data_IF_794493343587
#
_entry.id   IF_794493343587
#
_cell.length_a   1.000
_cell.length_b   1.000
_cell.length_c   1.000
_cell.angle_alpha   90.00
_cell.angle_beta   90.00
_cell.angle_gamma   90.00
#
_symmetry.space_group_name_H-M   'P 1'
#
loop_
_entity.id
_entity.type
_entity.pdbx_description
1 polymer ?
#
# COMPACT_ATOMS: atom_id res chain seq x y z
N UNK A 1 -5.65 -1.21 -20.62
CA UNK A 1 -5.86 -0.50 -19.57
C UNK A 1 -6.89 -1.93 -18.71
N UNK A 2 -6.46 -2.46 -17.58
CA UNK A 2 -7.91 -2.90 -16.55
C UNK A 2 -8.53 -2.04 -16.30
N UNK A 3 -9.75 -2.12 -16.16
CA UNK A 3 -10.67 -1.58 -15.65
C UNK A 3 -11.43 -1.83 -14.36
N UNK A 4 -11.45 -1.08 -13.22
CA UNK A 4 -12.26 -1.42 -11.90
C UNK A 4 -13.17 -0.75 -11.83
N UNK A 5 -14.62 -1.28 -12.31
CA UNK A 5 -15.45 -0.79 -11.98
C UNK A 5 -15.90 0.95 -12.40
N UNK A 6 -15.06 1.13 -13.78
CA UNK A 6 -15.03 1.98 -14.66
C UNK A 6 -13.82 3.02 -14.29
N UNK A 7 -12.71 2.77 -13.19
CA UNK A 7 -11.92 3.72 -12.86
C UNK A 7 -10.73 2.76 -13.42
N UNK A 8 -10.12 3.53 -14.33
CA UNK A 8 -8.72 3.10 -14.95
C UNK A 8 -7.77 2.39 -13.89
N UNK A 9 -7.77 1.15 -13.86
CA UNK A 9 -5.95 0.47 -12.97
C UNK A 9 -4.91 1.09 -13.75
N UNK A 10 -3.96 1.73 -12.90
CA UNK A 10 -2.65 2.45 -13.61
C UNK A 10 -2.16 1.84 -13.27
N UNK A 11 -1.80 0.81 -12.57
CA UNK A 11 -0.74 -0.60 -12.27
C UNK A 11 -1.65 -1.39 -12.20
N UNK A 12 -1.59 -2.58 -12.09
CA UNK A 12 -1.73 -4.19 -11.43
C UNK A 12 -0.71 -4.63 -10.80
N UNK A 13 -1.70 -5.23 -9.89
CA UNK A 13 -0.79 -6.17 -9.05
C UNK A 13 -0.10 -7.36 -9.69
N UNK A 14 1.11 -7.31 -9.07
CA UNK A 14 2.63 -7.83 -9.75
C UNK A 14 3.08 -7.53 -11.05
N UNK A 15 2.71 -6.33 -11.24
CA UNK A 15 3.75 -5.67 -12.22
C UNK A 15 4.64 -4.65 -11.69
N UNK A 16 5.61 -4.45 -12.90
CA UNK A 16 6.84 -3.12 -11.96
C UNK A 16 6.09 -2.16 -12.52
N UNK A 17 6.30 -1.19 -11.25
CA UNK A 17 6.20 0.08 -10.56
C UNK A 17 7.35 1.06 -10.42
N UNK A 18 7.35 2.07 -11.09
CA UNK A 18 8.47 2.81 -10.93
C UNK A 18 8.03 4.20 -8.94
N UNK A 19 8.96 4.58 -8.18
CA UNK A 19 8.48 4.86 -7.00
C UNK A 19 8.93 6.28 -7.25
N UNK A 20 8.22 7.32 -6.68
CA UNK A 20 8.69 8.99 -6.82
C UNK A 20 10.43 8.69 -6.72
N UNK A 21 11.26 8.09 -5.67
CA UNK A 21 12.48 8.13 -5.79
C UNK A 21 13.12 7.12 -6.47
N UNK A 22 12.61 6.79 -7.82
CA UNK A 22 13.37 6.20 -8.60
C UNK A 22 13.39 4.90 -8.28
N UNK A 23 12.92 4.30 -7.15
CA UNK A 23 13.26 2.62 -6.81
C UNK A 23 11.89 1.81 -7.76
N UNK A 24 12.66 0.96 -8.71
CA UNK A 24 11.83 -0.11 -9.29
C UNK A 24 11.65 -1.05 -8.25
N UNK A 25 10.27 -1.31 -7.84
CA UNK A 25 10.01 -2.28 -7.44
C UNK A 25 8.36 -2.80 -7.86
N UNK A 26 8.00 -4.33 -7.46
CA UNK A 26 6.95 -5.16 -8.14
C UNK A 26 5.56 -4.83 -7.30
N UNK A 27 4.52 -4.48 -7.67
CA UNK A 27 3.69 -3.65 -6.85
C UNK A 27 2.54 -5.21 -6.49
N UNK A 28 2.64 -4.92 -5.15
CA UNK A 28 1.87 -6.07 -4.29
C UNK A 28 2.72 -6.78 -4.01
N UNK A 29 3.77 -6.76 -3.89
CA UNK A 29 4.96 -7.83 -3.26
C UNK A 29 5.11 -9.19 -4.25
N UNK A 30 4.30 -9.77 -5.07
CA UNK A 30 4.38 -10.67 -5.96
C UNK A 30 4.37 -10.71 -7.44
N UNK A 31 5.68 -11.21 -7.76
CA UNK A 31 5.72 -11.10 -9.46
C UNK A 31 4.97 -11.59 -9.80
N UNK A 32 4.21 -11.40 -10.76
CA UNK A 32 2.79 -12.08 -12.16
C UNK A 32 3.92 -13.07 -13.13
N UNK A 33 4.55 -14.46 -12.63
CA UNK A 33 4.97 -15.18 -13.52
C UNK A 33 4.25 -15.14 -15.09
N UNK A 34 4.74 -14.91 -16.24
CA UNK A 34 4.42 -15.45 -17.15
C UNK A 34 3.73 -16.17 -17.51
N UNK A 35 3.81 -17.46 -17.55
CA UNK A 35 3.47 -18.75 -17.53
C UNK A 35 2.48 -18.85 -16.29
N UNK A 36 1.79 -18.38 -15.43
CA UNK A 36 1.09 -18.68 -14.19
C UNK A 36 -0.35 -18.56 -14.79
N UNK A 37 -1.06 -20.18 -14.57
CA UNK A 37 -2.29 -19.99 -14.58
C UNK A 37 -3.17 -18.79 -14.03
N UNK A 38 -4.07 -18.34 -14.79
CA UNK A 38 -5.07 -17.48 -13.74
C UNK A 38 -5.38 -18.04 -12.46
N UNK A 39 -5.17 -17.54 -11.33
CA UNK A 39 -5.51 -17.92 -9.82
C UNK A 39 -7.32 -17.94 -10.06
N UNK A 40 -8.03 -19.34 -9.56
CA UNK A 40 -9.13 -18.68 -9.53
C UNK A 40 -9.67 -17.99 -7.74
N UNK A 41 -9.63 -16.80 -7.48
CA UNK A 41 -9.60 -16.14 -6.49
C UNK A 41 -11.51 -15.69 -6.67
N UNK A 42 -12.17 -17.26 -5.77
CA UNK A 42 -13.81 -16.97 -5.59
C UNK A 42 -13.98 -15.35 -4.94
N UNK A 43 -14.78 -14.90 -5.20
CA UNK A 43 -15.20 -13.53 -4.25
C UNK A 43 -15.27 -13.82 -2.71
N UNK A 44 -14.49 -12.92 -1.97
CA UNK A 44 -14.88 -12.81 -0.33
C UNK A 44 -16.11 -13.06 -0.37
N UNK A 45 -16.33 -13.66 0.94
CA UNK A 45 -17.89 -13.77 1.87
C UNK A 45 -18.33 -12.46 2.17
N UNK A 46 -19.70 -12.15 2.26
CA UNK A 46 -20.34 -11.26 2.38
C UNK A 46 -19.86 -10.46 3.93
N UNK A 47 -19.65 -11.33 4.65
CA UNK A 47 -19.13 -11.25 6.35
C UNK A 47 -17.82 -10.35 6.28
N UNK A 48 -17.21 -10.67 5.46
CA UNK A 48 -15.76 -10.03 5.63
C UNK A 48 -15.38 -9.01 5.21
N UNK A 49 -16.44 -8.46 4.25
CA UNK A 49 -16.49 -7.53 3.24
C UNK A 49 -16.58 -6.11 4.03
N UNK A 50 -15.06 -5.53 4.27
CA UNK A 50 -15.63 -3.74 4.63
C UNK A 50 -16.76 -2.70 4.20
N UNK A 51 -16.72 -1.57 4.97
CA UNK A 51 -17.61 -0.38 4.46
C UNK A 51 -16.32 0.51 4.03
N UNK A 52 -16.71 1.38 2.74
CA UNK A 52 -15.78 2.51 2.40
C UNK A 52 -15.85 3.39 3.70
N UNK A 53 -14.66 3.81 4.39
CA UNK A 53 -14.48 4.69 5.07
C UNK A 53 -14.91 6.17 4.68
N UNK A 54 -15.81 6.39 5.41
CA UNK A 54 -16.17 7.74 5.53
C UNK A 54 -16.02 8.26 7.06
N UNK A 55 -15.52 10.01 7.31
CA UNK A 55 -15.52 10.47 8.46
C UNK A 55 -14.76 11.45 8.63
N UNK A 56 -14.55 12.46 9.24
CA UNK A 56 -13.62 13.93 9.20
C UNK A 56 -12.41 13.07 9.73
N UNK A 57 -12.27 12.98 11.14
CA UNK A 57 -10.87 12.08 11.60
C UNK A 57 -10.37 11.04 10.31
N UNK A 58 -10.75 10.34 9.52
CA UNK A 58 -10.07 9.93 8.75
C UNK A 58 -9.87 10.67 7.68
N UNK A 59 -10.29 11.52 7.32
CA UNK A 59 -9.48 12.53 6.17
C UNK A 59 -8.39 13.52 6.82
N UNK A 60 -8.53 13.96 8.30
CA UNK A 60 -7.74 14.48 9.16
C UNK A 60 -6.22 13.24 9.19
N UNK A 61 -6.09 12.41 9.47
CA UNK A 61 -5.65 11.43 9.17
C UNK A 61 -4.34 10.85 7.81
N UNK A 62 -5.08 10.86 6.65
CA UNK A 62 -4.95 10.85 5.93
C UNK A 62 -4.49 11.54 5.00
N UNK A 63 -4.73 13.01 5.69
CA UNK A 63 -4.01 14.38 5.09
C UNK A 63 -2.62 14.52 5.73
N UNK A 64 -2.48 14.16 6.91
CA UNK A 64 -1.36 13.89 7.83
C UNK A 64 -0.41 13.16 7.02
N UNK A 65 -0.73 11.91 6.95
CA UNK A 65 0.19 10.84 6.38
C UNK A 65 0.71 11.29 5.21
N UNK A 66 0.02 11.81 3.63
CA UNK A 66 -0.20 12.63 2.78
C UNK A 66 0.86 13.81 3.12
N UNK A 67 1.21 14.63 3.78
CA UNK A 67 1.47 15.86 3.96
C UNK A 67 2.77 15.81 4.10
N UNK A 68 3.05 15.01 4.88
CA UNK A 68 4.13 14.47 5.40
C UNK A 68 5.28 13.29 5.14
N UNK A 69 4.70 13.27 3.47
CA UNK A 69 5.13 11.68 3.09
C UNK A 69 5.44 10.61 3.64
N UNK A 70 4.33 9.83 4.71
CA UNK A 70 4.89 8.52 5.42
C UNK A 70 4.32 7.51 4.84
N UNK A 71 4.68 6.22 4.47
CA UNK A 71 4.35 5.01 4.46
C UNK A 71 3.45 4.44 5.65
N UNK A 72 2.36 4.35 5.47
CA UNK A 72 1.91 2.95 6.33
C UNK A 72 1.26 1.75 6.16
N UNK A 73 1.68 0.72 7.02
CA UNK A 73 1.48 -0.44 6.85
C UNK A 73 0.04 -0.60 6.60
N UNK A 74 -1.01 0.46 7.04
CA UNK A 74 -2.52 0.47 6.74
C UNK A 74 -2.70 0.49 5.36
N UNK A 75 -2.00 1.08 4.48
CA UNK A 75 -2.30 1.92 3.15
C UNK A 75 -1.19 1.06 2.44
N UNK A 76 -0.13 0.52 2.60
CA UNK A 76 0.78 -0.36 2.09
C UNK A 76 0.51 -2.23 1.93
N UNK A 77 -0.23 -2.60 3.06
CA UNK A 77 -0.62 -3.89 3.11
C UNK A 77 -1.79 -4.36 2.84
N UNK A 78 -2.76 -3.01 2.26
CA UNK A 78 -3.81 -3.19 1.98
C UNK A 78 -5.08 -3.78 3.22
N UNK A 79 -4.48 -3.48 4.66
CA UNK A 79 -5.11 -3.42 5.74
C UNK A 79 -7.17 -2.82 5.56
N UNK A 80 -7.49 -4.26 5.88
CA UNK A 80 -9.45 -3.87 5.86
C UNK A 80 -9.88 -3.25 7.07
N UNK A 81 -8.85 -2.40 7.79
CA UNK A 81 -9.51 -2.28 8.76
C UNK A 81 -8.96 -0.46 9.19
N UNK A 82 -8.11 -0.09 8.32
CA UNK A 82 -7.26 1.26 8.26
C UNK A 82 -8.89 2.25 8.09
N UNK A 83 -10.14 1.83 7.42
CA UNK A 83 -11.02 2.89 7.66
C UNK A 83 -11.15 3.43 9.31
N UNK A 84 -11.39 2.06 10.04
CA UNK A 84 -11.85 2.40 11.79
C UNK A 84 -10.58 2.48 12.23
N UNK A 85 -9.58 2.33 12.24
CA UNK A 85 -7.79 2.90 12.80
C UNK A 85 -7.57 4.31 12.40
N UNK A 86 -7.96 4.94 11.18
CA UNK A 86 -7.79 5.80 10.80
C UNK A 86 -8.99 6.90 11.72
N UNK A 87 -10.08 6.52 11.56
CA UNK A 87 -11.37 7.42 12.40
C UNK A 87 -10.79 6.94 14.05
N UNK A 88 -10.79 6.24 14.25
CA UNK A 88 -9.90 6.44 15.66
C UNK A 88 -8.47 7.32 15.90
N UNK A 89 -8.33 8.41 14.98
CA UNK A 89 -7.11 8.65 15.06
C UNK A 89 -5.46 8.28 14.77
N UNK A 90 -5.35 6.74 14.19
CA UNK A 90 -4.71 5.89 14.90
C UNK A 90 -4.36 5.40 13.52
N UNK A 91 -3.14 5.44 12.99
CA UNK A 91 -2.14 4.88 12.26
C UNK A 91 -0.88 4.19 12.71
N UNK A 92 -0.37 3.02 11.72
CA UNK A 92 1.24 2.43 12.12
C UNK A 92 1.67 3.02 11.23
N UNK A 93 2.78 3.68 10.74
CA UNK A 93 3.82 4.27 9.91
C UNK A 93 4.72 3.01 10.22
N UNK A 94 5.25 3.06 8.56
CA UNK A 94 5.98 2.13 7.95
C UNK A 94 8.02 3.31 7.88
N UNK A 95 8.50 2.62 8.64
CA UNK A 95 9.72 3.45 8.50
C UNK A 95 10.55 2.92 6.91
N UNK A 96 11.70 3.77 6.43
CA UNK A 96 12.45 3.28 5.34
C UNK A 96 11.72 2.92 4.01
N UNK A 97 10.39 4.11 4.12
CA UNK A 97 9.86 4.03 3.18
C UNK A 97 8.54 2.67 2.54
N UNK A 98 8.08 2.26 1.30
CA UNK A 98 7.17 1.17 0.97
C UNK A 98 7.49 0.70 0.21
N UNK A 99 8.79 -0.16 0.12
CA UNK A 99 9.57 -1.07 -0.42
C UNK A 99 10.39 -1.90 0.41
N UNK A 100 9.83 -2.95 0.30
CA UNK A 100 10.99 -4.03 0.91
C UNK A 100 11.35 -4.92 -0.05
N UNK A 101 13.17 -5.13 0.73
CA UNK A 101 13.79 -6.30 0.18
C UNK A 101 13.40 -7.97 -0.09
N UNK A 102 12.20 -7.85 1.13
CA UNK A 102 11.86 -9.43 1.03
C UNK A 102 10.61 -9.07 0.55
N UNK A 103 10.61 -10.63 -0.09
CA UNK A 103 9.60 -11.07 -0.69
C UNK A 103 8.67 -12.40 0.03
N UNK A 104 8.06 -11.95 0.98
CA UNK A 104 7.26 -12.48 2.04
C UNK A 104 5.79 -13.16 1.35
N UNK A 105 5.72 -14.71 0.99
CA UNK A 105 4.32 -14.94 0.13
C UNK A 105 2.95 -14.56 0.45
N UNK A 106 2.84 -13.65 1.85
CA UNK A 106 1.54 -13.00 2.71
C UNK A 106 1.76 -11.71 2.21
N UNK A 107 2.84 -11.03 2.01
CA UNK A 107 2.96 -9.45 2.14
C UNK A 107 2.78 -8.84 1.11
N UNK A 108 1.74 -7.58 1.21
CA UNK A 108 1.27 -6.81 -0.12
C UNK A 108 2.52 -5.42 -0.39
N UNK A 109 3.67 -5.46 0.65
CA UNK A 109 4.03 -4.26 0.35
C UNK A 109 4.71 -4.41 -1.17
N UNK A 110 5.11 -3.35 -1.88
CA UNK A 110 5.62 -3.55 -2.90
C UNK A 110 7.76 -3.88 -2.55
N UNK A 111 7.56 -5.24 -3.41
CA UNK A 111 9.15 -5.71 -3.45
C UNK A 111 10.07 -5.00 -4.35
N UNK A 112 11.13 -4.85 -4.18
CA UNK A 112 12.06 -4.10 -4.72
C UNK A 112 13.70 -3.51 -3.78
N UNK A 113 14.52 -3.14 -4.84
CA UNK A 113 15.84 -3.01 -4.09
C UNK A 113 16.25 -1.38 -3.65
N UNK A 114 15.64 -0.59 -2.84
CA UNK A 114 15.93 0.86 -2.74
C UNK A 114 17.44 1.24 -3.00
N UNK A 115 18.55 0.39 -3.18
CA UNK A 115 19.85 0.49 -2.64
C UNK A 115 20.80 1.20 -1.92
N UNK A 116 20.31 0.80 -0.39
CA UNK A 116 20.11 1.74 0.57
C UNK A 116 20.08 3.41 0.73
N UNK A 117 19.41 3.27 -0.24
CA UNK A 117 18.14 5.00 -0.19
C UNK A 117 17.52 5.06 0.89
N UNK A 118 17.82 6.32 1.75
CA UNK A 118 16.91 6.72 3.37
C UNK A 118 16.35 7.77 2.78
N UNK A 119 15.39 8.40 3.53
CA UNK A 119 15.11 9.60 4.13
C UNK A 119 15.40 10.44 5.22
N UNK A 120 16.52 11.22 5.05
CA UNK A 120 16.86 12.01 6.08
C UNK A 120 16.03 12.66 7.03
N UNK A 121 15.02 13.13 6.59
CA UNK A 121 13.59 13.95 7.17
C UNK A 121 12.69 12.62 7.70
N UNK A 122 12.70 11.60 7.41
CA UNK A 122 11.53 10.59 8.25
C UNK A 122 11.28 10.75 9.02
N UNK A 123 12.40 10.52 9.91
CA UNK A 123 12.07 10.98 11.39
C UNK A 123 11.78 12.46 12.30
N UNK A 124 11.61 13.36 11.41
CA UNK A 124 11.38 14.45 12.07
C UNK A 124 9.83 14.22 10.96
N UNK A 125 9.30 14.42 9.79
CA UNK A 125 7.96 14.02 8.81
C UNK A 125 7.22 13.39 9.87
N UNK A 126 7.73 12.12 11.09
CA UNK A 126 6.78 10.78 11.49
C UNK A 126 6.85 11.59 12.85
N UNK A 127 7.38 12.80 13.39
CA UNK A 127 6.93 13.15 15.18
C UNK A 127 5.74 14.41 14.80
N UNK A 128 5.57 15.32 13.43
CA UNK A 128 4.19 15.79 13.19
C UNK A 128 3.25 15.55 13.42
#
# INVERSE_FOLDING_TARGET
MSELKGIPVVVSSGQKVSKPNGVRAIKNGIKTQRNAEPSVRGDKPDWLRVKVPTGETYQKVRKTVREHKLATVCEESMCPNMGECWSAGTATIMLMGDVCTRACRFCSVDTGNPRGWLDENEPAGAAE
#
